data_IF_294639743635
#
_entry.id   IF_294639743635
#
_cell.length_a   1.000
_cell.length_b   1.000
_cell.length_c   1.000
_cell.angle_alpha   90.00
_cell.angle_beta   90.00
_cell.angle_gamma   90.00
#
_symmetry.space_group_name_H-M   'P 1'
#
loop_
_entity.id
_entity.type
_entity.pdbx_description
1 polymer ?
#
# COMPACT_ATOMS: atom_id res chain seq x y z
N UNK A 1 4.20 5.79 -16.13
CA UNK A 1 3.87 5.57 -14.60
C UNK A 1 4.72 5.26 -13.89
N UNK A 2 4.75 5.93 -12.46
CA UNK A 2 5.93 5.97 -11.71
C UNK A 2 5.10 4.80 -10.60
N UNK A 3 6.23 3.35 -10.13
CA UNK A 3 5.33 2.31 -9.66
C UNK A 3 4.74 2.79 -8.22
N UNK A 4 3.50 2.67 -7.47
CA UNK A 4 2.55 2.92 -6.67
C UNK A 4 3.46 2.10 -5.23
N UNK A 5 4.11 1.39 -5.42
CA UNK A 5 4.89 0.42 -4.57
C UNK A 5 6.71 0.92 -4.42
N UNK A 6 7.08 0.41 -3.41
CA UNK A 6 8.61 0.63 -3.07
C UNK A 6 9.03 -0.93 -3.66
N UNK A 7 10.18 -1.23 -4.53
CA UNK A 7 10.73 -2.54 -4.18
C UNK A 7 11.74 -2.45 -3.07
N UNK A 8 11.36 -3.63 -2.60
CA UNK A 8 12.59 -4.18 -1.75
C UNK A 8 13.04 -5.45 -1.55
N UNK A 9 14.25 -5.49 -1.70
CA UNK A 9 15.38 -6.71 -1.33
C UNK A 9 15.53 -7.38 0.11
N UNK A 10 15.36 -8.76 0.32
CA UNK A 10 15.83 -9.11 1.94
C UNK A 10 16.44 -10.31 1.38
N UNK A 11 17.27 -10.61 2.26
CA UNK A 11 18.16 -11.94 2.00
C UNK A 11 17.63 -12.85 3.21
N UNK A 12 17.32 -14.21 2.53
CA UNK A 12 17.22 -15.12 3.37
C UNK A 12 17.54 -15.78 4.22
N UNK A 13 17.30 -15.50 5.46
CA UNK A 13 18.52 -15.80 6.90
C UNK A 13 18.31 -17.34 7.06
N UNK A 14 17.43 -18.31 7.01
CA UNK A 14 17.07 -19.58 6.93
C UNK A 14 16.18 -20.55 6.30
N UNK A 15 16.45 -21.60 6.17
CA UNK A 15 16.45 -22.89 5.13
C UNK A 15 16.50 -23.05 4.32
N UNK A 16 16.06 -23.37 3.46
CA UNK A 16 15.74 -24.47 1.81
C UNK A 16 17.04 -23.37 0.77
N UNK A 17 16.23 -22.17 0.91
CA UNK A 17 16.75 -20.18 0.33
C UNK A 17 17.49 -19.51 1.02
N UNK A 18 17.77 -20.02 2.13
CA UNK A 18 19.32 -19.19 3.01
C UNK A 18 20.25 -18.54 2.07
N UNK A 19 20.40 -17.70 2.06
CA UNK A 19 21.09 -16.91 1.21
C UNK A 19 20.95 -16.21 -0.03
N UNK A 20 19.49 -16.64 -0.69
CA UNK A 20 19.23 -15.74 -1.35
C UNK A 20 18.51 -14.64 -1.25
N UNK A 21 18.49 -13.73 -2.33
CA UNK A 21 17.94 -12.40 -2.43
C UNK A 21 16.22 -12.85 -2.65
N UNK A 22 15.18 -12.39 -1.62
CA UNK A 22 13.70 -12.54 -2.47
C UNK A 22 13.32 -11.05 -2.54
N UNK A 23 12.79 -10.89 -3.63
CA UNK A 23 12.44 -8.91 -3.75
C UNK A 23 10.52 -8.75 -3.71
N UNK A 24 10.17 -7.76 -2.99
CA UNK A 24 8.88 -7.87 -2.41
C UNK A 24 8.51 -6.35 -3.15
N UNK A 25 7.30 -6.14 -3.18
CA UNK A 25 6.45 -4.85 -3.15
C UNK A 25 5.89 -4.97 -1.96
N UNK A 26 6.57 -3.51 -1.40
CA UNK A 26 6.11 -2.65 -0.20
C UNK A 26 5.14 -1.59 -0.49
N UNK A 27 4.46 -0.93 0.18
CA UNK A 27 3.54 -0.04 0.54
C UNK A 27 4.05 0.93 0.25
N UNK A 28 4.20 2.48 -0.12
CA UNK A 28 4.50 3.64 0.00
C UNK A 28 3.06 4.32 0.84
N UNK A 29 3.82 5.04 2.06
CA UNK A 29 3.12 5.44 3.09
C UNK A 29 2.91 6.79 2.09
N UNK A 30 1.84 7.58 2.30
CA UNK A 30 1.46 8.58 2.09
C UNK A 30 2.06 9.97 3.12
N UNK A 31 2.63 9.40 3.86
CA UNK A 31 3.30 10.00 5.23
C UNK A 31 2.09 10.03 6.49
N UNK A 32 2.40 10.79 7.28
CA UNK A 32 0.99 10.91 8.82
C UNK A 32 -0.07 11.72 8.20
N UNK A 33 -1.09 11.25 8.96
CA UNK A 33 -2.15 11.90 8.98
C UNK A 33 -2.92 12.48 9.79
N UNK A 34 -3.50 13.66 10.13
CA UNK A 34 -3.85 13.78 11.25
C UNK A 34 -5.56 13.89 11.42
N UNK A 35 -6.13 13.38 12.68
CA UNK A 35 -7.51 13.39 12.96
C UNK A 35 -8.77 14.56 11.66
N UNK A 36 -8.29 15.76 11.60
CA UNK A 36 -9.08 16.75 10.93
C UNK A 36 -9.16 15.74 9.18
N UNK A 37 -7.53 15.61 8.81
CA UNK A 37 -7.48 14.83 7.23
C UNK A 37 -8.37 13.65 7.35
N UNK A 38 -8.06 12.75 8.70
CA UNK A 38 -8.91 11.67 7.81
C UNK A 38 -10.08 11.02 7.99
N UNK A 39 -10.84 12.00 9.07
CA UNK A 39 -12.10 12.44 8.99
C UNK A 39 -12.55 12.58 7.03
N UNK A 40 -12.05 14.11 6.93
CA UNK A 40 -12.40 14.22 5.30
C UNK A 40 -12.43 13.58 4.55
N UNK A 41 -11.28 12.55 4.36
CA UNK A 41 -11.15 10.81 3.96
C UNK A 41 -12.14 10.12 4.02
N UNK A 42 -12.31 10.13 4.93
CA UNK A 42 -13.60 9.04 5.58
C UNK A 42 -14.77 9.25 4.62
N UNK A 43 -14.78 10.77 5.03
CA UNK A 43 -16.27 11.46 4.43
C UNK A 43 -16.28 11.49 2.87
N UNK A 44 -15.16 11.53 2.08
CA UNK A 44 -15.12 11.74 0.50
C UNK A 44 -15.20 10.84 0.46
N UNK A 45 -14.71 9.31 1.25
CA UNK A 45 -15.11 7.98 0.80
C UNK A 45 -16.20 7.58 0.56
N UNK A 46 -16.90 7.59 2.15
CA UNK A 46 -18.30 7.56 2.22
C UNK A 46 -19.28 7.80 1.14
N UNK A 47 -19.35 8.95 0.85
CA UNK A 47 -20.15 9.75 -0.12
C UNK A 47 -20.11 9.29 -1.34
N UNK A 48 -19.06 8.11 -1.65
CA UNK A 48 -19.28 7.01 -2.96
C UNK A 48 -20.47 6.34 -2.69
N UNK A 49 -20.96 6.22 -3.40
CA UNK A 49 -22.34 5.37 -3.73
C UNK A 49 -21.84 3.72 -4.02
N UNK A 50 -22.17 2.71 -3.50
CA UNK A 50 -21.91 1.86 -3.47
C UNK A 50 -21.93 1.41 -5.13
N UNK A 51 -22.70 1.97 -6.06
CA UNK A 51 -23.31 1.60 -7.41
C UNK A 51 -22.20 1.93 -8.24
N UNK A 52 -21.30 3.53 -7.90
CA UNK A 52 -19.86 3.41 -9.00
C UNK A 52 -18.29 2.61 -8.61
N UNK A 53 -19.05 1.27 -7.79
CA UNK A 53 -17.45 0.57 -7.09
C UNK A 53 -17.80 -0.66 -8.11
N UNK A 54 -18.58 -0.56 -9.03
CA UNK A 54 -19.04 -1.87 -9.96
C UNK A 54 -18.08 -1.26 -11.83
N UNK A 55 -17.51 -0.16 -11.58
CA UNK A 55 -17.15 0.23 -12.94
C UNK A 55 -15.83 0.56 -13.03
N UNK A 56 -14.83 0.41 -11.86
CA UNK A 56 -13.19 0.46 -12.37
C UNK A 56 -12.68 -0.87 -12.11
#
# INVERSE_FOLDING_TARGET
MSLKFRKVQYKVLSGADAGKMKTYARAKSAGRCDMQKLCKLISARSAMSSADVKLV
#
